data_IF_480127692022
#
_entry.id   IF_480127692022
#
_cell.length_a   1.000
_cell.length_b   1.000
_cell.length_c   1.000
_cell.angle_alpha   90.00
_cell.angle_beta   90.00
_cell.angle_gamma   90.00
#
_symmetry.space_group_name_H-M   'P 1'
#
loop_
_entity.id
_entity.type
_entity.pdbx_description
1 polymer ?
#
# COMPACT_ATOMS: atom_id res chain seq x y z
N UNK A 1 4.97 -9.82 11.47
CA UNK A 1 5.19 -8.28 11.80
C UNK A 1 4.14 -7.69 10.91
N UNK A 2 3.74 -6.24 11.24
CA UNK A 2 2.93 -5.81 10.47
C UNK A 2 3.33 -4.68 9.47
N UNK A 3 2.61 -4.95 7.88
CA UNK A 3 2.92 -3.96 7.34
C UNK A 3 2.38 -2.20 7.41
N UNK A 4 3.18 -1.57 7.12
CA UNK A 4 1.98 -0.20 7.31
C UNK A 4 2.84 0.27 5.67
N UNK A 5 1.78 0.48 5.24
CA UNK A 5 1.64 1.92 3.75
C UNK A 5 1.74 3.18 4.05
N UNK A 6 2.02 3.99 4.04
CA UNK A 6 1.89 5.41 4.16
C UNK A 6 1.93 5.94 2.81
N UNK A 7 0.27 6.46 2.22
CA UNK A 7 0.07 7.05 0.12
C UNK A 7 0.04 8.34 0.49
N UNK A 8 0.99 9.50 -0.13
CA UNK A 8 0.41 10.80 -0.34
C UNK A 8 0.17 11.59 -1.40
N UNK A 9 -1.27 12.05 -1.40
CA UNK A 9 -1.76 12.30 -2.55
C UNK A 9 -1.66 14.22 -2.52
N UNK A 10 -1.81 14.46 -3.80
CA UNK A 10 -1.81 16.21 -3.74
C UNK A 10 -2.89 16.23 -3.97
N UNK A 11 -3.90 17.25 -3.48
CA UNK A 11 -5.14 17.95 -3.78
C UNK A 11 -5.16 18.76 -4.66
N UNK A 12 -6.29 19.28 -5.73
CA UNK A 12 -6.32 20.14 -6.69
C UNK A 12 -5.61 21.66 -5.23
N UNK A 13 -6.18 21.47 -4.33
CA UNK A 13 -5.40 22.83 -3.76
C UNK A 13 -4.31 23.10 -3.28
N UNK A 14 -3.36 22.15 -3.61
CA UNK A 14 -1.89 21.98 -3.69
C UNK A 14 -1.46 21.76 -2.45
N UNK A 15 -2.19 21.18 -1.29
CA UNK A 15 -2.27 20.00 -0.27
C UNK A 15 -1.84 19.03 -0.33
N UNK A 16 -1.23 18.55 0.66
CA UNK A 16 -1.01 16.78 0.41
C UNK A 16 -2.01 16.13 1.31
N UNK A 17 -2.56 15.18 0.81
CA UNK A 17 -3.53 14.28 2.09
C UNK A 17 -2.85 12.62 2.35
N UNK A 18 -2.09 12.59 3.44
CA UNK A 18 -1.83 11.40 4.45
C UNK A 18 -3.16 10.21 4.04
N UNK A 19 -2.77 9.05 3.74
CA UNK A 19 -3.59 8.01 3.52
C UNK A 19 -2.73 6.88 3.97
N UNK A 20 -3.15 5.94 5.66
CA UNK A 20 -2.64 5.12 5.93
C UNK A 20 -2.98 4.02 5.75
N UNK A 21 -2.66 2.50 5.52
CA UNK A 21 -2.93 1.53 4.86
C UNK A 21 -2.30 0.10 6.01
N UNK A 22 -3.11 -0.61 6.63
CA UNK A 22 -2.39 -1.85 7.21
C UNK A 22 -2.81 -3.22 6.47
N UNK A 23 -2.19 -3.11 5.27
CA UNK A 23 -2.69 -4.53 3.99
C UNK A 23 -2.42 -5.81 5.13
N UNK A 24 -3.29 -6.82 4.54
CA UNK A 24 -3.56 -7.79 4.92
C UNK A 24 -2.53 -8.59 4.23
N UNK A 25 -1.55 -9.11 4.60
CA UNK A 25 -0.58 -10.44 3.91
C UNK A 25 -0.22 -9.52 2.43
N UNK A 26 0.40 -8.01 2.73
CA UNK A 26 1.27 -6.94 2.14
C UNK A 26 0.13 -6.79 0.32
N UNK A 27 -1.22 -6.58 0.13
CA UNK A 27 -1.76 -6.67 -0.64
C UNK A 27 -3.16 -5.34 -0.97
N UNK A 28 -2.46 -4.47 -1.43
CA UNK A 28 -3.10 -3.46 -1.78
C UNK A 28 -4.72 -3.73 -2.89
N UNK A 29 -5.54 -3.28 -1.88
CA UNK A 29 -6.82 -3.40 -3.08
C UNK A 29 -7.65 -2.17 -3.29
N UNK A 30 -7.54 -1.61 -4.54
CA UNK A 30 -8.37 -0.22 -5.53
C UNK A 30 -9.86 -0.56 -5.86
N UNK A 31 -10.50 -1.29 -5.05
CA UNK A 31 -11.67 -1.67 -4.97
C UNK A 31 -12.52 -0.85 -6.02
N UNK A 32 -12.76 0.31 -6.42
CA UNK A 32 -12.83 0.85 -7.24
C UNK A 32 -12.63 0.95 -8.89
N UNK A 33 -11.72 -0.09 -8.85
CA UNK A 33 -10.81 -0.25 -10.23
C UNK A 33 -11.33 -1.78 -10.45
N UNK A 34 -11.26 -2.62 -9.36
CA UNK A 34 -11.22 -4.18 -9.20
C UNK A 34 -10.09 -4.36 -9.37
N UNK A 35 -8.41 -3.78 -8.83
CA UNK A 35 -7.74 -3.86 -9.14
C UNK A 35 -7.11 -4.37 -7.65
N UNK A 36 -6.15 -5.74 -7.42
CA UNK A 36 -5.74 -5.90 -6.58
C UNK A 36 -3.96 -5.88 -7.03
N UNK A 37 -3.09 -5.14 -5.90
CA UNK A 37 -1.75 -4.90 -6.20
C UNK A 37 -0.67 -5.87 -5.13
N UNK A 38 0.33 -6.98 -5.23
CA UNK A 38 0.78 -7.29 -4.41
C UNK A 38 2.55 -6.50 -4.28
N UNK A 39 2.36 -6.15 -3.08
CA UNK A 39 3.63 -4.99 -3.03
C UNK A 39 5.22 -6.17 -3.19
N UNK A 40 4.88 -7.16 -3.22
CA UNK A 40 6.27 -7.99 -3.78
C UNK A 40 6.42 -7.87 -5.61
N UNK A 41 5.57 -7.35 -5.71
CA UNK A 41 5.65 -7.38 -7.23
C UNK A 41 6.66 -5.81 -7.59
N UNK A 42 6.13 -4.84 -6.99
CA UNK A 42 6.65 -3.44 -6.73
C UNK A 42 8.00 -3.39 -6.23
N UNK A 43 8.26 -4.15 -5.20
CA UNK A 43 9.46 -3.62 -4.17
C UNK A 43 10.16 -5.13 -4.66
N UNK A 44 11.63 -4.69 -4.94
CA UNK A 44 12.77 -5.73 -5.20
C UNK A 44 13.63 -6.11 -3.55
N UNK A 45 13.78 -6.96 -3.24
CA UNK A 45 14.74 -7.49 -2.05
C UNK A 45 14.25 -7.02 -0.85
N UNK A 46 12.72 -6.94 -0.53
CA UNK A 46 11.84 -6.61 0.77
C UNK A 46 11.19 -8.30 0.72
N UNK A 47 11.23 -8.76 1.70
CA UNK A 47 10.47 -10.15 2.17
C UNK A 47 9.31 -9.29 3.26
N UNK A 48 7.53 -9.52 1.94
CA UNK A 48 6.79 -9.72 3.03
C UNK A 48 6.00 -10.60 3.69
N UNK A 49 6.79 -11.86 3.82
CA UNK A 49 6.28 -13.46 4.52
C UNK A 49 6.72 -12.62 5.77
N UNK A 50 6.38 -11.70 6.87
CA UNK A 50 6.28 -11.01 8.06
C UNK A 50 5.47 -11.92 8.29
N UNK A 51 5.94 -13.30 9.11
CA UNK A 51 5.31 -14.26 10.42
C UNK A 51 4.42 -15.48 9.12
N UNK A 52 5.20 -16.24 8.80
CA UNK A 52 4.11 -17.59 9.30
C UNK A 52 3.85 -18.14 10.44
#
# INVERSE_FOLDING_TARGET
>A
GEILIESYSKTSENHWLLQEYIPARGIISLDSLGISLNLADIYEGIDFNLNS
#
